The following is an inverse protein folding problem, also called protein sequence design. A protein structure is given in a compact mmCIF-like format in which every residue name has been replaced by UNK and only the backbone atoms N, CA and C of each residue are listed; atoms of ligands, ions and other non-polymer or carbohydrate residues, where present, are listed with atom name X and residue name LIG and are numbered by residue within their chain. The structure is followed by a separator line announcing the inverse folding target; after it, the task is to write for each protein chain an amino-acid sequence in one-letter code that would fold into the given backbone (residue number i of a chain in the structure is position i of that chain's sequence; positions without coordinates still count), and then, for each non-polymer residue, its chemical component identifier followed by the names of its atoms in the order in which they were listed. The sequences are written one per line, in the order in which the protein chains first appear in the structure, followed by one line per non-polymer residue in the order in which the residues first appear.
data_IF_934975159776
#
_entry.id   IF_934975159776
#
_cell.length_a   1.000
_cell.length_b   1.000
_cell.length_c   1.000
_cell.angle_alpha   90.00
_cell.angle_beta   90.00
_cell.angle_gamma   90.00
#
_symmetry.space_group_name_H-M   'P 1'
#
loop_
_entity.id
_entity.type
_entity.pdbx_description
1 polymer ?
#
# COMPACT_ATOMS: atom_id res chain seq x y z
N UNK A 1 4.33 -23.11 36.11
CA UNK A 1 4.83 -23.49 34.68
C UNK A 1 4.55 -24.44 33.97
N UNK A 2 4.22 -23.97 32.39
CA UNK A 2 3.01 -24.92 31.92
C UNK A 2 3.74 -25.47 31.28
N UNK A 3 3.82 -26.65 30.29
CA UNK A 3 3.87 -27.70 29.40
C UNK A 3 3.56 -27.24 28.23
N UNK A 4 4.39 -27.45 27.10
CA UNK A 4 4.32 -27.24 25.80
C UNK A 4 3.20 -27.12 25.04
N UNK A 5 2.10 -28.60 25.24
CA UNK A 5 0.65 -28.70 25.42
C UNK A 5 0.22 -28.20 25.86
N UNK A 6 0.07 -27.51 26.84
CA UNK A 6 -1.05 -26.87 27.26
C UNK A 6 -1.10 -25.32 27.02
N UNK A 7 0.89 -24.67 27.09
CA UNK A 7 0.93 -23.47 26.69
C UNK A 7 0.17 -23.10 24.52
N UNK A 8 0.37 -24.10 24.10
CA UNK A 8 -0.12 -24.13 22.26
C UNK A 8 -1.77 -24.04 22.95
N UNK A 9 -2.66 -24.50 23.63
CA UNK A 9 -4.05 -24.79 24.02
C UNK A 9 -4.29 -23.41 24.45
N UNK A 10 -3.79 -22.65 25.80
CA UNK A 10 -3.83 -21.80 25.79
C UNK A 10 -3.89 -20.31 25.62
N UNK A 11 -2.96 -20.34 23.85
CA UNK A 11 -3.12 -20.01 22.96
C UNK A 11 -4.06 -19.95 22.37
N UNK A 12 -4.37 -21.01 21.59
CA UNK A 12 -5.46 -21.32 21.04
C UNK A 12 -6.99 -20.75 21.33
N UNK A 13 -7.49 -21.08 23.02
CA UNK A 13 -8.39 -20.69 23.66
C UNK A 13 -8.44 -18.94 23.59
N UNK A 14 -7.35 -18.83 23.71
CA UNK A 14 -6.94 -17.12 23.18
C UNK A 14 -7.54 -16.27 22.09
N UNK A 15 -7.06 -17.35 20.99
CA UNK A 15 -7.35 -16.99 19.62
C UNK A 15 -9.13 -17.19 19.31
N UNK A 16 -9.76 -17.56 20.19
CA UNK A 16 -11.19 -17.74 20.29
C UNK A 16 -12.27 -17.25 21.21
N UNK A 17 -11.55 -16.94 21.89
CA UNK A 17 -11.98 -15.42 23.11
C UNK A 17 -12.34 -13.68 22.47
N UNK A 18 -11.51 -13.50 21.60
CA UNK A 18 -10.99 -12.94 20.81
C UNK A 18 -11.45 -12.26 19.72
N UNK A 19 -11.43 -11.30 19.26
CA UNK A 19 -12.33 -10.64 18.23
C UNK A 19 -11.68 -11.21 16.77
N UNK A 20 -12.59 -11.51 15.60
CA UNK A 20 -12.02 -11.48 14.70
C UNK A 20 -11.06 -10.56 13.56
N UNK A 21 -10.87 -9.18 14.13
CA UNK A 21 -10.24 -7.94 13.37
C UNK A 21 -9.01 -7.58 14.24
N UNK A 22 -8.65 -8.28 15.03
CA UNK A 22 -7.56 -8.30 16.19
C UNK A 22 -6.47 -8.83 15.73
N UNK A 23 -5.41 -8.14 15.34
CA UNK A 23 -3.73 -8.59 15.17
C UNK A 23 -3.21 -9.22 16.38
N UNK A 24 -2.40 -10.08 16.74
CA UNK A 24 -1.43 -10.43 17.81
C UNK A 24 0.09 -10.26 17.72
N UNK A 25 0.13 -9.96 18.44
CA UNK A 25 2.23 -10.54 18.73
C UNK A 25 2.23 -10.73 19.65
N UNK A 26 3.30 -12.12 19.83
CA UNK A 26 3.84 -12.56 21.43
C UNK A 26 5.29 -12.37 21.04
N UNK A 27 5.47 -12.30 22.28
CA UNK A 27 6.85 -12.30 22.85
C UNK A 27 7.94 -13.31 23.62
N UNK A 28 8.45 -14.31 23.12
CA UNK A 28 8.91 -15.32 24.25
C UNK A 28 10.37 -14.30 24.44
N UNK A 29 10.68 -14.49 25.75
CA UNK A 29 12.08 -14.94 26.52
C UNK A 29 12.32 -15.90 26.94
N UNK A 30 13.61 -16.37 26.96
CA UNK A 30 14.43 -17.69 27.24
C UNK A 30 15.22 -17.17 28.41
N UNK A 31 14.62 -17.43 29.72
CA UNK A 31 14.61 -16.65 30.67
C UNK A 31 16.11 -17.45 31.47
N UNK A 32 16.43 -18.42 30.88
CA UNK A 32 18.20 -18.55 30.84
C UNK A 32 19.30 -18.04 29.69
N UNK A 33 18.99 -17.82 28.38
CA UNK A 33 19.94 -17.28 27.90
C UNK A 33 19.20 -15.75 27.23
N UNK A 34 18.39 -14.87 27.85
CA UNK A 34 17.87 -13.69 28.09
C UNK A 34 17.74 -13.30 26.36
N UNK A 35 17.13 -14.56 25.11
CA UNK A 35 17.05 -14.43 24.19
C UNK A 35 15.68 -14.13 24.27
N UNK A 36 15.49 -13.17 23.22
CA UNK A 36 13.96 -13.00 23.05
C UNK A 36 13.88 -13.44 21.35
N UNK A 37 12.19 -13.77 21.05
CA UNK A 37 11.85 -13.88 19.62
C UNK A 37 10.31 -13.58 19.79
N UNK A 38 10.05 -12.43 18.87
CA UNK A 38 9.07 -11.89 19.07
C UNK A 38 7.97 -12.91 17.48
N UNK A 39 6.62 -12.46 17.42
CA UNK A 39 5.96 -13.53 16.24
C UNK A 39 4.74 -12.48 16.06
N UNK A 40 4.48 -12.23 14.98
CA UNK A 40 2.97 -12.03 14.87
C UNK A 40 1.85 -12.51 14.44
N UNK A 41 2.10 -13.60 15.31
CA UNK A 41 0.87 -15.47 14.94
C UNK A 41 0.72 -15.81 16.69
N UNK A 42 -0.55 -15.95 16.86
CA UNK A 42 -1.01 -16.40 18.02
C UNK A 42 -0.72 -17.64 18.13
N UNK A 43 0.48 -18.49 17.73
CA UNK A 43 1.10 -19.91 18.32
C UNK A 43 2.37 -19.81 18.55
N UNK A 44 2.95 -20.76 19.09
CA UNK A 44 4.19 -21.26 19.98
C UNK A 44 5.55 -21.77 18.88
N UNK A 45 6.03 -21.36 17.85
CA UNK A 45 7.17 -22.07 16.92
C UNK A 45 7.63 -23.22 17.22
N UNK A 46 7.78 -24.00 16.33
CA UNK A 46 8.34 -25.42 16.37
C UNK A 46 9.59 -24.86 16.17
N UNK A 47 10.37 -23.93 15.57
CA UNK A 47 11.72 -23.44 15.70
C UNK A 47 12.39 -23.09 16.94
N UNK A 48 11.27 -23.04 18.06
CA UNK A 48 12.02 -22.68 19.48
C UNK A 48 12.87 -23.55 20.04
N UNK A 49 14.23 -22.53 20.43
CA UNK A 49 15.13 -24.09 21.32
C UNK A 49 14.34 -24.60 22.37
N UNK A 50 15.22 -25.91 22.83
CA UNK A 50 14.20 -26.39 24.06
C UNK A 50 14.65 -25.38 25.36
N UNK A 51 14.33 -25.12 26.41
CA UNK A 51 14.30 -24.08 27.60
C UNK A 51 13.31 -23.68 27.91
N UNK A 52 13.31 -22.99 29.01
CA UNK A 52 11.96 -21.83 29.21
C UNK A 52 11.82 -20.96 29.17
N UNK A 53 10.69 -20.64 28.59
CA UNK A 53 10.06 -19.27 28.41
C UNK A 53 9.17 -18.59 29.06
N UNK A 54 9.59 -17.06 28.67
CA UNK A 54 8.03 -16.68 29.41
C UNK A 54 7.66 -15.79 27.47
N UNK A 55 6.21 -16.29 27.60
CA UNK A 55 5.33 -15.60 26.76
C UNK A 55 4.96 -14.78 27.18
N UNK A 56 5.11 -13.39 26.73
CA UNK A 56 4.05 -12.10 26.26
C UNK A 56 3.24 -11.73 25.48
N UNK A 57 1.92 -11.69 25.65
CA UNK A 57 0.82 -12.02 24.55
C UNK A 57 0.09 -10.16 24.56
N UNK A 58 0.55 -9.55 23.45
CA UNK A 58 -0.45 -8.27 23.01
C UNK A 58 -1.35 -8.36 21.66
N UNK A 59 -2.42 -7.94 22.29
CA UNK A 59 -3.53 -7.28 21.38
C UNK A 59 -2.92 -6.30 20.52
N UNK A 60 -2.71 -5.80 19.31
CA UNK A 60 -2.32 -4.24 18.22
C UNK A 60 -4.13 -4.57 17.77
N UNK A 61 -4.22 -3.25 18.03
CA UNK A 61 -5.48 -2.42 17.65
C UNK A 61 -5.12 -1.26 17.21
N UNK A 62 -5.74 -0.62 16.13
CA UNK A 62 -5.39 0.59 15.55
C UNK A 62 -5.00 1.77 16.79
N UNK A 63 -5.61 1.57 17.84
CA UNK A 63 -5.26 2.69 18.99
C UNK A 63 -3.62 2.49 19.84
N UNK A 64 -3.34 1.16 20.19
CA UNK A 64 -1.94 0.32 20.87
C UNK A 64 -2.15 -0.58 20.83
N UNK A 65 -0.80 -1.32 21.75
CA UNK A 65 -0.70 -2.63 21.97
C UNK A 65 -1.27 -2.74 23.32
N UNK A 66 -1.82 -4.00 23.61
CA UNK A 66 -2.40 -4.53 24.71
C UNK A 66 -1.79 -5.51 25.40
N UNK A 67 -1.24 -5.61 26.00
CA UNK A 67 -1.05 -7.04 26.98
C UNK A 67 -2.45 -8.03 27.38
N UNK A 68 -2.93 -9.00 26.79
CA UNK A 68 -3.30 -9.59 26.86
C UNK A 68 -3.45 -10.77 27.90
N UNK A 69 -2.16 -11.43 27.69
CA UNK A 69 -1.41 -12.37 28.70
C UNK A 69 0.12 -12.63 28.65
N UNK A 70 0.20 -12.92 30.16
CA UNK A 70 1.75 -13.52 30.54
C UNK A 70 1.72 -15.05 31.00
N UNK A 71 2.54 -15.32 30.47
CA UNK A 71 2.82 -17.31 31.29
C UNK A 71 3.94 -17.72 30.57
N UNK A 72 4.76 -18.98 31.53
CA UNK A 72 5.95 -19.06 31.15
C UNK A 72 5.30 -20.99 31.37
N UNK A 73 6.39 -21.34 29.96
CA UNK A 73 6.46 -22.67 29.45
C UNK A 73 7.61 -23.25 29.38
N UNK A 74 7.78 -24.23 29.35
CA UNK A 74 8.98 -25.62 28.86
C UNK A 74 8.83 -26.00 27.60
N UNK A 75 9.78 -25.75 26.95
CA UNK A 75 10.04 -26.96 25.65
C UNK A 75 11.45 -28.14 25.91
N UNK A 76 10.51 -29.81 26.54
CA UNK A 76 11.27 -30.61 26.50
C UNK A 76 12.65 -30.82 25.33
N UNK A 77 13.71 -31.17 25.90
CA UNK A 77 14.68 -31.36 24.95
C UNK A 77 14.88 -32.71 24.48
N UNK A 78 14.77 -32.41 22.98
CA UNK A 78 14.80 -33.95 22.22
C UNK A 78 15.88 -34.95 22.75
N UNK A 79 15.80 -35.79 23.26
CA UNK A 79 16.65 -36.23 23.94
C UNK A 79 16.15 -37.69 25.41
N UNK A 80 15.36 -37.23 25.79
CA UNK A 80 14.83 -37.40 27.30
C UNK A 80 13.55 -38.21 27.18
N UNK A 81 13.11 -39.54 26.08
CA UNK A 81 12.01 -40.17 26.57
C UNK A 81 12.48 -41.50 24.90
N UNK A 82 12.31 -42.79 25.75
CA UNK A 82 12.54 -44.06 25.00
C UNK A 82 13.93 -44.32 24.69
N UNK A 83 15.12 -44.90 26.04
CA UNK A 83 15.78 -45.82 26.21
C UNK A 83 15.14 -46.59 27.22
N UNK A 84 14.43 -47.51 27.12
CA UNK A 84 14.10 -48.21 28.14
C UNK A 84 13.26 -49.47 26.67
N UNK A 85 13.86 -50.14 25.99
CA UNK A 85 13.89 -51.78 25.32
C UNK A 85 15.32 -52.26 25.74
N UNK A 86 15.36 -53.05 26.63
CA UNK A 86 16.54 -54.36 26.64
C UNK A 86 16.03 -55.50 25.67
N UNK A 87 17.36 -55.40 25.24
CA UNK A 87 17.65 -56.46 23.08
C UNK A 87 18.08 -57.38 24.23
N UNK A 88 17.73 -58.83 23.97
CA UNK A 88 17.88 -59.78 24.45
C UNK A 88 18.88 -60.42 23.32
N UNK A 89 20.00 -60.52 23.96
CA UNK A 89 21.01 -61.24 22.49
C UNK A 89 21.37 -62.61 22.91
N UNK A 90 20.66 -63.29 22.97
CA UNK A 90 21.20 -65.19 22.47
C UNK A 90 22.18 -65.41 21.80
N UNK A 91 23.51 -65.91 22.29
CA UNK A 91 24.55 -66.07 21.46
C UNK A 91 24.45 -67.65 20.89
N UNK A 92 25.11 -67.75 19.72
CA UNK A 92 25.41 -69.57 19.38
C UNK A 92 26.81 -69.28 19.67
N UNK A 93 26.77 -70.50 20.52
CA UNK A 93 27.98 -71.56 20.74
C UNK A 93 28.68 -72.26 19.58
N UNK A 94 29.99 -71.22 19.53
CA UNK A 94 31.24 -72.13 18.63
C UNK A 94 32.23 -72.01 19.64
N UNK A 95 32.81 -72.72 19.48
CA UNK A 95 34.03 -73.34 20.70
C UNK A 95 35.57 -72.71 19.63
N UNK A 96 36.10 -71.60 20.28
CA UNK A 96 37.04 -71.49 19.54
C UNK A 96 38.28 -70.64 20.62
N UNK A 97 39.43 -70.94 21.13
CA UNK A 97 40.86 -71.42 21.69
C UNK A 97 40.96 -70.20 22.53
N UNK A 98 41.83 -69.79 23.74
CA UNK A 98 41.34 -68.42 24.48
C UNK A 98 41.92 -67.22 24.00
N UNK A 99 41.54 -66.73 22.95
CA UNK A 99 42.40 -64.99 22.59
C UNK A 99 41.62 -64.21 23.14
N UNK A 100 42.15 -63.40 24.09
CA UNK A 100 41.06 -62.30 24.54
C UNK A 100 39.98 -61.77 24.05
N UNK A 101 38.88 -62.62 24.63
CA UNK A 101 37.40 -62.16 23.76
C UNK A 101 37.00 -61.00 24.40
N UNK A 102 37.87 -60.39 25.42
CA UNK A 102 37.42 -59.21 26.39
C UNK A 102 38.26 -58.03 25.45
N UNK A 103 39.49 -57.99 24.92
CA UNK A 103 40.27 -57.55 24.03
C UNK A 103 39.40 -57.07 22.34
N UNK A 104 38.60 -58.10 21.59
CA UNK A 104 38.21 -58.06 20.94
C UNK A 104 36.69 -57.47 20.85
N UNK A 105 36.03 -57.30 21.77
CA UNK A 105 35.09 -56.50 22.31
C UNK A 105 35.49 -55.05 22.55
N UNK A 106 36.23 -55.19 23.46
CA UNK A 106 37.19 -53.57 23.26
C UNK A 106 37.24 -53.08 22.15
N UNK A 107 38.05 -53.39 21.19
CA UNK A 107 38.01 -53.12 19.83
C UNK A 107 36.87 -52.73 19.34
N UNK A 108 36.28 -53.77 19.08
CA UNK A 108 35.04 -53.60 18.53
C UNK A 108 34.03 -52.21 18.75
N UNK A 109 33.86 -52.17 20.01
CA UNK A 109 33.48 -50.84 20.81
C UNK A 109 34.04 -49.79 20.47
N UNK A 110 34.99 -49.72 20.87
CA UNK A 110 36.41 -48.12 19.91
C UNK A 110 35.50 -48.42 18.23
N UNK A 111 35.73 -49.03 17.73
CA UNK A 111 35.38 -48.88 16.45
C UNK A 111 33.82 -48.78 16.28
N UNK A 112 32.98 -48.79 16.94
CA UNK A 112 31.72 -48.47 16.99
C UNK A 112 31.45 -47.25 17.40
N UNK A 113 32.32 -47.27 18.24
CA UNK A 113 32.59 -45.51 19.04
C UNK A 113 33.04 -44.14 18.00
N UNK A 114 34.07 -44.86 16.91
CA UNK A 114 34.46 -43.93 16.35
C UNK A 114 33.46 -44.23 15.24
N UNK A 115 32.79 -44.44 14.50
CA UNK A 115 31.97 -44.61 13.36
C UNK A 115 30.21 -43.60 14.10
N UNK A 116 30.27 -44.03 15.34
CA UNK A 116 28.94 -42.76 15.61
C UNK A 116 29.51 -41.83 15.41
N UNK A 117 30.71 -41.11 16.17
CA UNK A 117 30.92 -40.17 15.80
C UNK A 117 31.12 -39.05 14.53
N UNK A 118 31.85 -40.19 13.75
CA UNK A 118 31.66 -39.96 11.86
C UNK A 118 30.44 -39.53 11.42
N UNK A 119 29.79 -40.07 11.74
CA UNK A 119 28.03 -40.49 11.63
C UNK A 119 27.77 -39.49 11.89
N UNK A 120 27.83 -38.73 13.50
CA UNK A 120 27.51 -37.18 13.88
C UNK A 120 27.80 -36.24 13.05
N UNK A 121 29.11 -36.53 12.97
CA UNK A 121 29.40 -35.01 12.34
C UNK A 121 29.20 -34.89 10.84
N UNK A 122 28.89 -36.27 10.03
CA UNK A 122 28.46 -36.48 8.79
C UNK A 122 26.77 -35.63 8.96
N UNK A 123 26.34 -36.03 9.97
CA UNK A 123 24.95 -35.45 10.15
C UNK A 123 24.61 -33.75 10.48
N UNK A 124 25.78 -33.30 11.32
CA UNK A 124 25.85 -32.07 11.70
C UNK A 124 26.29 -31.40 10.65
N UNK A 125 27.27 -31.77 9.41
CA UNK A 125 27.60 -30.90 8.64
C UNK A 125 26.32 -30.99 7.52
N UNK A 126 25.34 -31.93 7.16
CA UNK A 126 24.06 -31.98 6.45
C UNK A 126 23.57 -31.08 6.61
N UNK A 127 23.23 -30.59 8.11
CA UNK A 127 22.44 -29.93 8.97
C UNK A 127 22.56 -28.07 8.63
N UNK A 128 24.09 -27.80 8.43
CA UNK A 128 24.47 -26.76 8.58
C UNK A 128 24.19 -26.28 7.29
N UNK A 129 24.48 -27.20 6.14
CA UNK A 129 24.60 -26.97 4.82
C UNK A 129 23.10 -26.66 4.15
N UNK A 130 22.58 -27.60 5.01
CA UNK A 130 20.86 -27.48 4.66
C UNK A 130 20.29 -26.32 5.00
N UNK A 131 20.97 -25.60 6.04
CA UNK A 131 20.38 -24.30 6.77
C UNK A 131 21.56 -23.40 6.02
N UNK A 132 22.38 -23.39 5.30
CA UNK A 132 22.92 -22.38 4.85
C UNK A 132 22.01 -22.06 3.62
N UNK A 133 21.79 -23.26 2.52
CA UNK A 133 20.92 -23.64 1.34
C UNK A 133 20.12 -22.97 1.67
N UNK A 134 18.94 -23.13 2.72
CA UNK A 134 17.66 -22.31 2.73
C UNK A 134 17.98 -20.56 3.04
N UNK A 135 19.00 -20.23 3.83
CA UNK A 135 18.98 -19.17 4.12
C UNK A 135 19.62 -18.34 2.73
N UNK A 136 20.15 -19.17 1.70
CA UNK A 136 20.56 -18.65 0.48
C UNK A 136 19.52 -18.67 -0.78
N UNK A 137 18.41 -19.27 -0.32
CA UNK A 137 17.13 -19.60 -0.96
C UNK A 137 15.98 -18.22 -0.25
N UNK A 138 16.42 -18.37 0.90
CA UNK A 138 14.99 -17.41 1.57
C UNK A 138 15.71 -15.47 0.85
N UNK A 139 16.93 -15.58 0.69
CA UNK A 139 17.62 -14.09 0.53
C UNK A 139 17.11 -14.01 -0.73
N UNK A 140 17.39 -14.93 -1.74
CA UNK A 140 17.39 -15.32 -3.25
C UNK A 140 15.75 -14.72 -3.33
N UNK A 141 14.70 -15.56 -3.17
CA UNK A 141 13.17 -14.62 -3.15
C UNK A 141 13.17 -14.00 -2.66
N UNK A 142 13.73 -12.82 -1.63
CA UNK A 142 13.59 -11.68 -1.03
C UNK A 142 14.01 -10.56 -2.21
N UNK A 143 15.31 -10.79 -3.13
CA UNK A 143 15.64 -10.01 -3.85
C UNK A 143 14.70 -9.66 -4.98
N UNK A 144 14.75 -11.09 -5.47
CA UNK A 144 13.60 -11.20 -6.51
C UNK A 144 12.29 -10.63 -6.43
N UNK A 145 11.85 -10.81 -5.04
CA UNK A 145 10.32 -10.36 -4.44
C UNK A 145 10.94 -8.20 -4.81
N UNK A 146 11.81 -7.85 -4.30
CA UNK A 146 12.38 -6.64 -4.25
C UNK A 146 12.32 -6.14 -5.70
N UNK A 147 13.00 -6.92 -6.72
CA UNK A 147 13.17 -6.39 -7.71
C UNK A 147 12.04 -6.60 -8.55
N UNK A 148 10.85 -7.64 -8.40
CA UNK A 148 9.91 -7.61 -9.37
C UNK A 148 8.60 -6.00 -8.43
N UNK A 149 8.62 -6.02 -7.30
CA UNK A 149 7.79 -4.74 -6.81
C UNK A 149 8.58 -3.46 -7.37
N UNK A 150 10.20 -3.09 -7.36
CA UNK A 150 10.53 -2.19 -8.17
C UNK A 150 10.34 -1.73 -9.63
N UNK A 151 10.35 -2.81 -10.42
CA UNK A 151 10.16 -2.95 -11.63
C UNK A 151 8.31 -2.68 -11.52
N UNK A 152 7.49 -3.03 -10.84
CA UNK A 152 5.99 -2.58 -11.14
C UNK A 152 5.89 -1.40 -11.26
N UNK A 153 6.69 -0.77 -10.01
CA UNK A 153 6.55 0.93 -9.50
C UNK A 153 7.04 1.47 -10.43
N UNK A 154 8.60 1.27 -11.51
CA UNK A 154 9.11 1.53 -11.82
C UNK A 154 7.97 2.09 -13.70
N UNK A 155 7.43 0.52 -13.74
CA UNK A 155 6.13 0.61 -14.98
C UNK A 155 5.30 1.90 -14.97
N UNK A 156 4.73 1.71 -13.27
CA UNK A 156 3.65 2.63 -12.71
C UNK A 156 3.76 4.00 -13.12
N UNK A 157 5.31 4.32 -12.93
CA UNK A 157 6.03 6.03 -12.93
C UNK A 157 5.92 6.36 -14.48
N UNK A 158 6.76 5.02 -14.92
CA UNK A 158 6.44 5.33 -16.82
C UNK A 158 5.14 5.23 -17.76
N UNK A 159 4.15 4.59 -16.67
CA UNK A 159 2.84 4.86 -17.27
C UNK A 159 2.15 6.68 -16.61
N UNK A 160 2.38 6.69 -15.85
CA UNK A 160 1.78 8.43 -15.37
C UNK A 160 2.09 9.40 -15.55
N UNK A 161 3.80 9.31 -16.04
CA UNK A 161 5.10 10.50 -17.04
C UNK A 161 4.37 9.94 -18.39
N UNK A 162 3.79 8.84 -19.03
CA UNK A 162 3.94 9.05 -20.56
C UNK A 162 2.26 9.81 -20.52
N UNK A 163 1.69 9.48 -19.29
CA UNK A 163 -0.51 10.54 -19.30
C UNK A 163 0.43 12.00 -19.41
N UNK A 164 1.49 12.10 -18.28
CA UNK A 164 1.31 13.47 -18.01
C UNK A 164 2.25 14.13 -19.38
N UNK A 165 3.26 13.84 -19.88
CA UNK A 165 3.82 13.85 -21.40
C UNK A 165 2.57 14.48 -22.66
N UNK A 166 1.72 13.76 -22.15
CA UNK A 166 0.64 14.03 -23.59
C UNK A 166 -0.66 14.63 -22.99
N UNK A 167 -0.67 15.07 -21.81
CA UNK A 167 -1.64 16.30 -21.08
C UNK A 167 -0.63 17.32 -21.37
N UNK A 168 0.49 17.83 -21.21
CA UNK A 168 1.29 18.52 -21.69
C UNK A 168 1.37 19.29 -23.18
N UNK A 169 1.32 17.94 -24.08
CA UNK A 169 1.63 18.26 -25.02
C UNK A 169 0.05 18.83 -25.65
N UNK A 170 -1.17 18.31 -25.57
CA UNK A 170 -2.55 18.53 -25.58
C UNK A 170 -2.71 20.14 -25.03
N UNK A 171 -2.30 20.69 -23.87
CA UNK A 171 -2.18 22.22 -23.29
C UNK A 171 -1.52 22.85 -23.82
N UNK A 172 -0.04 22.66 -24.55
CA UNK A 172 0.92 23.52 -25.10
C UNK A 172 -0.22 23.44 -26.59
N UNK A 173 -0.78 22.62 -27.22
CA UNK A 173 -1.50 22.90 -28.54
C UNK A 173 -2.68 23.68 -28.39
N UNK A 174 -3.76 24.02 -27.01
CA UNK A 174 -4.51 24.64 -26.94
C UNK A 174 -4.41 25.84 -26.50
N UNK A 175 -3.03 26.11 -25.69
CA UNK A 175 -2.07 27.62 -25.42
C UNK A 175 -2.27 28.00 -26.81
N UNK A 176 -1.02 27.35 -28.00
CA UNK A 176 -0.99 27.69 -29.63
C UNK A 176 -2.31 27.89 -30.11
N UNK A 177 -3.25 27.64 -29.93
CA UNK A 177 -4.08 27.78 -30.49
C UNK A 177 -5.22 29.22 -30.16
N UNK A 178 -5.08 28.96 -28.67
CA UNK A 178 -5.48 30.46 -27.94
C UNK A 178 -4.64 31.72 -28.15
N UNK A 179 -3.41 31.81 -28.26
CA UNK A 179 -2.57 32.74 -29.12
C UNK A 179 -2.47 33.25 -30.13
N UNK A 180 -2.44 32.57 -31.41
CA UNK A 180 -3.33 32.49 -32.40
C UNK A 180 -4.39 33.23 -32.98
N UNK A 181 -5.63 32.73 -32.15
CA UNK A 181 -6.71 33.31 -31.67
C UNK A 181 -6.99 35.10 -30.97
N UNK A 182 -6.02 35.10 -30.34
CA UNK A 182 -5.95 36.67 -29.87
C UNK A 182 -4.95 37.07 -30.74
N UNK A 183 -3.84 36.60 -31.48
CA UNK A 183 -3.39 37.63 -32.36
C UNK A 183 -4.37 37.72 -33.72
N UNK A 184 -4.67 37.32 -33.72
CA UNK A 184 -5.77 37.29 -34.92
C UNK A 184 -7.01 38.40 -34.83
N UNK A 185 -7.32 38.01 -33.43
CA UNK A 185 -8.80 39.19 -32.82
C UNK A 185 -7.45 40.77 -33.00
N UNK A 186 -6.25 40.99 -32.34
CA UNK A 186 -5.93 42.06 -32.04
C UNK A 186 -5.61 42.42 -33.45
N UNK A 187 -5.15 41.78 -34.66
CA UNK A 187 -4.71 41.99 -35.90
C UNK A 187 -5.64 42.63 -36.34
N UNK A 188 -6.94 42.10 -36.19
CA UNK A 188 -8.25 42.35 -36.72
C UNK A 188 -8.62 43.88 -36.62
N UNK A 189 -8.77 44.09 -34.95
CA UNK A 189 -8.84 44.64 -34.44
C UNK A 189 -8.26 46.01 -34.31
N UNK A 190 -6.89 46.04 -34.70
CA UNK A 190 -5.71 46.93 -35.42
C UNK A 190 -6.22 47.31 -37.17
N UNK A 191 -6.73 46.50 -38.07
CA UNK A 191 -7.18 46.74 -39.00
C UNK A 191 -8.02 47.96 -38.68
N UNK A 192 -9.20 47.44 -38.61
CA UNK A 192 -10.86 48.32 -38.11
C UNK A 192 -10.27 49.60 -37.31
N UNK A 193 -9.29 49.64 -36.91
CA UNK A 193 -8.88 50.99 -36.29
C UNK A 193 -8.12 51.77 -37.10
N UNK A 194 -7.44 51.08 -38.11
CA UNK A 194 -7.03 51.86 -39.00
C UNK A 194 -7.90 52.47 -39.90
N UNK A 195 -8.75 52.62 -39.96
CA UNK A 195 -9.73 52.77 -41.23
C UNK A 195 -11.16 53.57 -40.28
N UNK A 196 -10.91 55.00 -39.44
CA UNK A 196 -11.94 55.82 -39.07
C UNK A 196 -10.80 57.24 -39.09
N UNK A 197 -11.30 58.25 -39.36
CA UNK A 197 -11.28 59.04 -38.77
C UNK A 197 -11.95 59.91 -37.26
N UNK A 198 -10.81 60.08 -36.55
CA UNK A 198 -10.96 60.14 -35.09
C UNK A 198 -12.29 60.06 -34.66
N UNK A 199 -12.10 58.98 -33.43
CA UNK A 199 -13.03 58.69 -32.41
C UNK A 199 -13.82 60.12 -31.84
N UNK A 200 -15.13 60.73 -32.62
CA UNK A 200 -15.26 61.98 -32.39
C UNK A 200 -16.68 61.60 -31.28
N UNK A 201 -15.87 61.63 -29.80
CA UNK A 201 -16.66 61.75 -28.56
C UNK A 201 -18.03 62.45 -28.38
N UNK A 202 -17.98 63.30 -29.37
CA UNK A 202 -19.14 64.32 -29.49
C UNK A 202 -20.14 64.23 -29.94
N UNK A 203 -20.01 63.01 -31.25
CA UNK A 203 -21.24 61.96 -31.62
C UNK A 203 -21.82 60.90 -30.62
N UNK A 204 -20.17 60.43 -30.15
CA UNK A 204 -20.99 59.46 -29.01
C UNK A 204 -21.71 59.53 -27.88
N UNK A 205 -21.77 61.14 -27.38
CA UNK A 205 -22.58 61.67 -26.02
C UNK A 205 -23.63 61.72 -27.02
N UNK A 206 -23.84 62.31 -28.36
CA UNK A 206 -25.55 62.51 -29.01
C UNK A 206 -26.50 60.95 -28.82
N UNK A 207 -25.51 59.85 -28.63
CA UNK A 207 -26.43 58.57 -28.66
C UNK A 207 -26.98 58.25 -27.28
N UNK A 208 -28.56 58.14 -27.16
CA UNK A 208 -29.09 58.45 -26.13
C UNK A 208 -29.20 57.02 -24.99
N UNK A 209 -28.13 56.03 -25.69
CA UNK A 209 -27.60 54.61 -25.10
C UNK A 209 -26.47 54.81 -24.23
N UNK A 210 -25.56 55.75 -24.87
CA UNK A 210 -24.36 56.26 -24.15
C UNK A 210 -24.82 56.80 -22.78
N UNK A 211 -25.37 57.82 -23.19
CA UNK A 211 -25.93 58.77 -22.31
C UNK A 211 -26.78 58.07 -21.13
N UNK A 212 -27.68 56.89 -21.32
CA UNK A 212 -27.76 55.73 -20.40
C UNK A 212 -27.01 55.16 -19.39
N UNK A 213 -26.08 54.87 -20.26
CA UNK A 213 -25.48 54.00 -19.27
C UNK A 213 -24.10 54.46 -18.97
N UNK A 214 -23.58 55.84 -19.10
CA UNK A 214 -22.81 56.86 -18.04
C UNK A 214 -24.45 57.37 -17.19
N UNK A 215 -25.38 57.76 -16.87
CA UNK A 215 -26.22 57.75 -16.25
C UNK A 215 -26.26 56.81 -14.89
N UNK A 216 -26.53 55.82 -15.40
CA UNK A 216 -26.35 54.72 -14.48
C UNK A 216 -25.24 54.64 -14.16
N UNK A 217 -24.07 54.84 -14.72
CA UNK A 217 -22.58 54.42 -13.91
C UNK A 217 -22.02 55.85 -13.14
N UNK A 218 -22.84 56.97 -13.09
CA UNK A 218 -22.53 58.58 -12.38
C UNK A 218 -23.17 57.94 -11.27
N UNK A 219 -24.51 57.59 -11.47
CA UNK A 219 -25.85 57.27 -10.23
C UNK A 219 -26.20 58.63 -10.06
N UNK A 220 -26.63 59.19 -11.40
CA UNK A 220 -27.45 60.34 -11.83
C UNK A 220 -28.41 59.90 -12.48
N UNK A 221 -29.85 60.07 -12.31
CA UNK A 221 -31.14 60.07 -12.54
C UNK A 221 -31.40 61.57 -13.12
N UNK A 222 -31.19 60.66 -14.39
CA UNK A 222 -31.24 61.88 -15.79
C UNK A 222 -33.03 62.56 -15.79
N UNK A 223 -33.39 63.27 -15.20
CA UNK A 223 -34.86 63.42 -15.64
C UNK A 223 -35.54 62.94 -16.54
N UNK A 224 -36.65 62.43 -16.35
CA UNK A 224 -38.07 61.70 -16.55
C UNK A 224 -38.29 62.98 -17.99
N UNK A 225 -38.00 62.50 -19.41
CA UNK A 225 -38.63 63.63 -20.10
C UNK A 225 -39.91 63.06 -20.45
N UNK A 226 -41.20 63.52 -20.22
CA UNK A 226 -42.85 63.78 -20.22
C UNK A 226 -42.74 62.60 -21.95
N UNK A 227 -43.07 61.70 -22.19
CA UNK A 227 -43.69 60.88 -23.52
C UNK A 227 -43.10 59.39 -23.50
N UNK A 228 -42.05 59.02 -22.88
CA UNK A 228 -41.81 57.57 -22.76
C UNK A 228 -42.27 56.91 -22.08
N UNK A 229 -43.28 56.28 -22.49
CA UNK A 229 -44.20 55.36 -21.94
C UNK A 229 -43.84 54.04 -22.72
N UNK A 230 -43.45 53.24 -21.83
CA UNK A 230 -42.36 52.00 -22.08
C UNK A 230 -41.35 51.79 -21.94
N UNK A 231 -41.39 50.98 -20.54
CA UNK A 231 -39.99 50.43 -19.80
C UNK A 231 -39.98 49.11 -20.52
N UNK A 232 -38.55 49.33 -20.47
CA UNK A 232 -37.95 48.09 -21.41
C UNK A 232 -38.63 46.84 -21.45
N UNK A 233 -39.03 46.38 -22.49
CA UNK A 233 -39.99 45.13 -22.64
C UNK A 233 -38.70 43.75 -22.38
N UNK A 234 -39.25 43.54 -20.76
CA UNK A 234 -38.56 42.45 -20.70
C UNK A 234 -38.83 40.48 -21.27
N UNK A 235 -39.64 40.97 -22.47
CA UNK A 235 -39.73 39.89 -23.23
C UNK A 235 -38.66 39.80 -24.40
N UNK A 236 -38.49 41.49 -24.74
CA UNK A 236 -37.40 41.41 -25.33
C UNK A 236 -35.57 40.95 -24.97
N UNK A 237 -35.80 41.09 -23.91
CA UNK A 237 -34.49 40.69 -23.00
C UNK A 237 -34.17 39.66 -22.95
N UNK A 238 -35.82 38.56 -22.77
CA UNK A 238 -35.66 37.07 -22.72
C UNK A 238 -35.55 36.80 -23.97
N UNK A 239 -35.76 37.29 -25.13
CA UNK A 239 -35.83 36.16 -26.08
C UNK A 239 -34.30 37.07 -26.70
N UNK A 240 -33.55 37.61 -26.18
CA UNK A 240 -32.25 37.65 -26.62
C UNK A 240 -31.66 36.98 -25.98
N UNK A 241 -31.78 36.27 -24.66
CA UNK A 241 -31.26 35.39 -23.61
C UNK A 241 -31.83 33.86 -23.63
N UNK A 242 -32.77 33.99 -24.71
CA UNK A 242 -33.14 32.28 -24.98
C UNK A 242 -32.47 32.12 -26.47
N UNK A 243 -32.31 33.21 -27.31
CA UNK A 243 -31.45 33.00 -28.57
C UNK A 243 -30.42 32.84 -28.50
N UNK A 244 -29.73 32.90 -26.90
CA UNK A 244 -27.94 31.75 -26.40
C UNK A 244 -28.11 31.29 -25.94
N UNK A 245 -29.32 30.80 -25.10
CA UNK A 245 -29.82 29.20 -24.64
C UNK A 245 -30.21 28.37 -25.49
N UNK A 246 -30.38 28.74 -26.69
CA UNK A 246 -31.65 27.09 -27.83
C UNK A 246 -30.26 27.18 -29.23
N UNK A 247 -28.87 27.53 -28.50
CA UNK A 247 -28.04 27.08 -29.86
C UNK A 247 -27.65 25.53 -29.30
N UNK A 248 -28.51 24.59 -29.45
CA UNK A 248 -27.99 23.30 -29.90
C UNK A 248 -27.22 23.41 -30.82
N UNK A 249 -25.80 22.26 -30.52
CA UNK A 249 -25.35 21.98 -31.53
C UNK A 249 -25.93 20.34 -32.12
N UNK A 250 -26.38 20.32 -33.40
CA UNK A 250 -27.05 18.97 -33.76
C UNK A 250 -25.30 18.11 -33.51
N UNK A 251 -25.93 16.70 -33.59
CA UNK A 251 -25.14 15.74 -33.91
C UNK A 251 -23.89 15.03 -32.15
N UNK A 252 -23.94 14.62 -31.33
CA UNK A 252 -23.09 13.08 -31.22
C UNK A 252 -22.69 13.41 -29.56
N UNK A 253 -23.87 13.06 -28.58
CA UNK A 253 -23.54 12.44 -27.39
C UNK A 253 -22.59 13.09 -26.50
N UNK A 254 -22.54 14.29 -25.76
CA UNK A 254 -22.14 14.66 -24.84
C UNK A 254 -23.38 15.64 -23.50
N UNK A 255 -23.35 14.49 -22.99
CA UNK A 255 -24.29 15.05 -21.67
C UNK A 255 -23.99 16.01 -20.76
N UNK A 256 -24.68 17.51 -20.66
CA UNK A 256 -24.19 18.46 -19.43
C UNK A 256 -23.60 18.52 -18.93
N UNK A 257 -22.51 18.87 -19.46
CA UNK A 257 -20.96 19.30 -18.12
C UNK A 257 -21.58 20.62 -17.54
N UNK A 258 -22.26 21.44 -17.40
CA UNK A 258 -22.14 23.05 -17.06
C UNK A 258 -23.60 22.89 -15.91
N UNK A 259 -24.47 21.97 -15.88
CA UNK A 259 -25.67 21.69 -15.59
C UNK A 259 -25.14 21.06 -13.79
N UNK A 260 -24.02 19.95 -14.05
CA UNK A 260 -23.21 19.34 -13.34
C UNK A 260 -22.24 20.23 -12.76
N UNK A 261 -21.79 20.86 -13.26
CA UNK A 261 -20.84 22.04 -12.24
C UNK A 261 -21.12 22.63 -11.51
N UNK A 262 -22.93 23.69 -11.61
CA UNK A 262 -23.45 24.60 -10.60
C UNK A 262 -23.95 23.53 -9.57
N UNK A 263 -24.20 22.26 -9.75
CA UNK A 263 -24.84 21.11 -8.94
C UNK A 263 -23.64 20.86 -7.50
N UNK A 264 -22.41 20.50 -8.22
CA UNK A 264 -21.20 20.46 -7.39
C UNK A 264 -20.75 21.21 -6.60
N UNK A 265 -21.36 22.74 -6.29
CA UNK A 265 -21.37 23.51 -5.39
C UNK A 265 -22.03 24.17 -4.06
N UNK A 266 -22.36 22.55 -3.53
CA UNK A 266 -23.47 22.34 -2.94
C UNK A 266 -22.89 21.32 -1.52
#
# INVERSE_FOLDING_TARGET
MLDLKTARRTLSNLATSTSSESSYRIEFLNIRTEMFFSIKKLSIPGSLPSGTYRAEVFEVTSDGEKVLSNFEFSIPFKGESEIQNSISITPPVEVQSPKDVNLSILLELRKQDQISHENERQLWETKLDGLRAAYEAESRRLNESHKNEIDRINKDWEYKLEITKNNQLLLEAERTKLTRAIESRVKGELKNGSQTEGFDLTKALENPLVLSLLGKTLGIEVPNIPGAASGIDMAQIMQLASGLMNQTPATGGQTNSIMEIINRGK
#
